data_IF_132404400166
#
_entry.id   IF_132404400166
#
_cell.length_a   1.000
_cell.length_b   1.000
_cell.length_c   1.000
_cell.angle_alpha   90.00
_cell.angle_beta   90.00
_cell.angle_gamma   90.00
#
_symmetry.space_group_name_H-M   'P 1'
#
loop_
_entity.id
_entity.type
_entity.pdbx_description
1 polymer ?
#
# COMPACT_ATOMS: atom_id res chain seq x y z
N UNK A 1 7.16 13.51 -19.92
CA UNK A 1 6.95 14.61 -19.22
C UNK A 1 6.53 13.62 -17.71
N UNK A 2 7.52 14.32 -16.75
CA UNK A 2 7.27 13.62 -15.69
C UNK A 2 5.66 14.24 -14.63
N UNK A 3 5.23 15.37 -15.50
CA UNK A 3 4.05 15.94 -14.52
C UNK A 3 3.13 14.87 -15.22
N UNK A 4 2.81 14.17 -15.58
CA UNK A 4 1.67 13.47 -16.29
C UNK A 4 1.55 12.38 -15.42
N UNK A 5 3.23 11.72 -15.45
CA UNK A 5 3.39 10.55 -14.51
C UNK A 5 2.71 10.53 -13.57
N UNK A 6 3.54 12.01 -12.84
CA UNK A 6 3.32 11.88 -11.28
C UNK A 6 2.04 12.40 -11.04
N UNK A 7 0.72 12.98 -12.39
CA UNK A 7 -0.67 12.73 -11.46
C UNK A 7 -1.12 11.54 -11.35
N UNK A 8 -0.53 10.98 -12.52
CA UNK A 8 -1.27 9.23 -12.43
C UNK A 8 -0.70 8.63 -11.29
N UNK A 9 0.53 9.05 -10.78
CA UNK A 9 1.06 8.36 -9.06
C UNK A 9 -0.25 8.50 -8.30
N UNK A 10 -0.35 10.08 -8.03
CA UNK A 10 -0.84 10.87 -6.91
C UNK A 10 -2.12 10.33 -7.20
N UNK A 11 -3.06 10.10 -8.21
CA UNK A 11 -4.44 9.45 -8.35
C UNK A 11 -4.49 8.06 -7.94
N UNK A 12 -3.53 7.20 -8.42
CA UNK A 12 -3.57 5.93 -7.76
C UNK A 12 -3.13 5.66 -6.51
N UNK A 13 -2.14 6.46 -5.93
CA UNK A 13 -2.18 6.71 -4.17
C UNK A 13 -3.30 6.89 -3.95
N UNK A 14 -4.25 8.30 -4.31
CA UNK A 14 -5.05 8.81 -3.37
C UNK A 14 -6.23 7.75 -3.44
N UNK A 15 -6.44 6.89 -4.73
CA UNK A 15 -7.64 6.02 -4.97
C UNK A 15 -7.15 4.60 -3.67
N UNK A 16 -5.83 4.51 -3.66
CA UNK A 16 -5.52 2.96 -2.69
C UNK A 16 -5.80 3.35 -1.57
N UNK A 17 -5.75 4.90 -1.00
CA UNK A 17 -5.94 5.09 0.54
C UNK A 17 -7.28 5.08 1.01
N UNK A 18 -7.83 5.69 -0.61
CA UNK A 18 -9.66 5.35 -0.12
C UNK A 18 -10.07 3.95 -0.17
N UNK A 19 -9.55 3.59 -1.11
CA UNK A 19 -10.30 2.07 -0.65
C UNK A 19 -9.46 1.22 1.06
N UNK A 20 -8.54 1.29 0.91
CA UNK A 20 -7.62 0.67 1.86
C UNK A 20 -8.34 1.14 3.53
N UNK A 21 -8.92 2.43 3.61
CA UNK A 21 -9.96 2.81 4.43
C UNK A 21 -11.43 2.57 4.76
N UNK A 22 -11.62 1.85 3.23
CA UNK A 22 -12.86 0.98 3.58
C UNK A 22 -12.51 -0.23 3.90
N UNK A 23 -11.26 -0.91 4.13
CA UNK A 23 -10.84 -2.29 4.55
C UNK A 23 -11.25 -2.19 5.88
N UNK A 24 -10.70 -0.74 6.07
CA UNK A 24 -10.16 -0.85 7.48
C UNK A 24 -11.85 -0.23 8.20
N UNK A 25 -12.42 0.04 7.66
CA UNK A 25 -14.21 -0.08 8.41
C UNK A 25 -14.89 -1.24 8.29
N UNK A 26 -14.07 -1.81 7.37
CA UNK A 26 -14.68 -3.00 7.52
C UNK A 26 -14.61 -4.12 8.40
N UNK A 27 -13.18 -4.11 8.52
CA UNK A 27 -12.48 -5.20 9.61
C UNK A 27 -12.67 -4.51 11.28
N UNK A 28 -12.91 -3.21 11.35
CA UNK A 28 -13.34 -2.76 12.53
C UNK A 28 -14.47 -2.96 12.74
N UNK A 29 -15.60 -3.22 11.88
CA UNK A 29 -17.05 -3.73 12.01
C UNK A 29 -17.02 -5.22 11.88
N UNK A 30 -16.08 -5.67 11.72
CA UNK A 30 -16.67 -7.34 11.46
C UNK A 30 -16.66 -7.34 10.38
N UNK A 31 -17.22 -7.08 9.39
CA UNK A 31 -17.63 -7.53 7.97
C UNK A 31 -16.76 -8.23 7.11
N UNK A 32 -17.72 -9.39 6.34
CA UNK A 32 -17.38 -10.59 5.71
C UNK A 32 -16.11 -10.60 4.82
N UNK A 33 -14.58 -11.10 5.55
CA UNK A 33 -13.59 -11.11 5.09
C UNK A 33 -13.64 -11.42 3.78
N UNK A 34 -14.31 -11.62 2.77
CA UNK A 34 -14.51 -11.98 1.27
C UNK A 34 -14.44 -10.43 1.04
N UNK A 35 -15.18 -9.63 1.19
CA UNK A 35 -15.19 -8.29 0.67
C UNK A 35 -14.30 -7.50 1.33
N UNK A 36 -13.63 -7.53 2.23
CA UNK A 36 -12.88 -7.01 2.71
C UNK A 36 -11.56 -6.91 2.13
N UNK A 37 -11.18 -8.89 1.90
CA UNK A 37 -9.73 -8.82 0.67
C UNK A 37 -9.97 -8.47 -0.59
N UNK A 38 -11.22 -8.12 -1.34
CA UNK A 38 -11.29 -7.93 -2.89
C UNK A 38 -11.05 -6.39 -2.09
N UNK A 39 -11.50 -5.60 -1.39
CA UNK A 39 -11.14 -4.17 -1.31
C UNK A 39 -9.47 -3.90 -0.96
N UNK A 40 -8.90 -5.15 -0.57
CA UNK A 40 -7.64 -5.17 0.13
C UNK A 40 -6.91 -4.95 -1.44
N UNK A 41 -7.31 -6.17 -1.79
CA UNK A 41 -6.58 -6.36 -3.17
C UNK A 41 -6.72 -5.01 -4.42
N UNK A 42 -7.72 -4.48 -4.16
CA UNK A 42 -7.74 -3.61 -5.28
C UNK A 42 -6.75 -2.06 -4.73
N UNK A 43 -6.65 -1.99 -3.42
CA UNK A 43 -5.54 -1.07 -3.11
C UNK A 43 -4.43 -1.98 -3.39
N UNK A 44 -4.43 -2.60 -3.34
CA UNK A 44 -2.85 -3.29 -3.73
C UNK A 44 -2.24 -2.92 -5.29
N UNK A 45 -3.23 -3.51 -6.06
CA UNK A 45 -3.50 -3.42 -7.43
C UNK A 45 -2.96 -2.21 -8.07
N UNK A 46 -3.77 -1.01 -7.02
CA UNK A 46 -3.77 0.10 -7.69
C UNK A 46 -2.03 0.62 -7.36
N UNK A 47 -1.87 0.58 -5.99
CA UNK A 47 -0.20 1.09 -5.49
C UNK A 47 0.63 0.20 -6.13
N UNK A 48 0.66 -1.23 -6.72
CA UNK A 48 1.55 -1.53 -7.39
C UNK A 48 1.49 -0.89 -8.85
N UNK A 49 0.07 -0.66 -9.88
CA UNK A 49 0.45 0.54 -10.73
C UNK A 49 1.28 1.61 -10.21
N UNK A 50 1.19 2.33 -9.83
CA UNK A 50 2.35 3.40 -8.98
C UNK A 50 3.26 2.97 -8.87
N UNK A 51 3.80 2.27 -7.72
CA UNK A 51 5.09 1.88 -7.76
C UNK A 51 5.76 1.76 -9.31
N UNK A 52 5.12 0.81 -9.92
CA UNK A 52 5.87 0.70 -11.31
C UNK A 52 6.06 1.92 -11.91
N UNK A 53 5.38 3.36 -12.02
CA UNK A 53 5.29 4.33 -12.61
C UNK A 53 6.48 5.18 -12.04
N UNK A 54 6.31 5.06 -10.87
CA UNK A 54 7.57 5.71 -9.82
C UNK A 54 9.05 5.16 -10.34
N UNK A 55 8.75 3.74 -10.77
CA UNK A 55 10.46 3.43 -10.71
C UNK A 55 10.49 3.70 -12.72
N UNK A 56 9.67 4.20 -13.00
CA UNK A 56 9.92 4.94 -14.54
C UNK A 56 10.66 6.65 -14.30
N UNK A 57 10.54 7.06 -13.54
CA UNK A 57 11.11 8.04 -12.64
C UNK A 57 12.34 7.89 -12.27
N UNK A 58 12.97 6.88 -11.63
CA UNK A 58 13.88 6.61 -11.04
C UNK A 58 15.62 6.37 -11.77
N UNK A 59 16.45 6.37 -11.01
CA UNK A 59 17.37 5.59 -11.55
C UNK A 59 17.95 3.91 -10.95
N UNK A 60 17.86 3.13 -11.94
CA UNK A 60 18.27 1.75 -11.50
C UNK A 60 18.74 1.71 -10.34
N UNK A 61 19.88 2.44 -9.85
CA UNK A 61 20.57 2.14 -8.32
C UNK A 61 19.80 2.47 -7.55
N UNK A 62 19.08 3.38 -7.43
CA UNK A 62 18.09 3.66 -6.44
C UNK A 62 16.88 2.85 -6.36
N UNK A 63 16.65 1.57 -7.19
CA UNK A 63 15.30 0.95 -6.76
C UNK A 63 15.91 -0.39 -6.00
N UNK A 64 16.73 -0.25 -5.38
CA UNK A 64 16.92 -1.39 -3.98
C UNK A 64 15.80 -1.29 -3.44
N UNK A 65 15.75 -2.93 -3.14
CA UNK A 65 14.35 -2.76 -1.66
C UNK A 65 15.19 -2.46 -0.44
N UNK A 66 14.23 -1.93 0.17
CA UNK A 66 14.50 -1.03 1.31
C UNK A 66 13.17 -1.57 2.29
N UNK A 67 13.26 -1.62 3.89
CA UNK A 67 12.26 -1.65 4.63
C UNK A 67 10.50 -2.40 3.97
N UNK A 68 11.40 -3.44 3.44
CA UNK A 68 9.68 -4.30 3.75
C UNK A 68 10.04 -5.50 4.79
N UNK A 69 8.31 -6.04 5.01
CA UNK A 69 7.79 -6.24 5.97
C UNK A 69 8.25 -7.69 5.71
N UNK A 70 8.49 -8.41 7.29
CA UNK A 70 8.63 -9.54 7.04
C UNK A 70 7.32 -10.24 7.54
N UNK A 71 7.14 -11.97 7.38
CA UNK A 71 5.85 -12.49 7.23
C UNK A 71 5.80 -12.71 8.40
N UNK A 72 6.27 -12.62 9.53
CA UNK A 72 6.36 -12.53 11.15
C UNK A 72 6.43 -11.85 11.59
N UNK A 73 5.61 -10.07 10.97
CA UNK A 73 5.78 -8.98 11.41
C UNK A 73 4.08 -8.98 12.91
N UNK A 74 4.77 -8.35 13.76
CA UNK A 74 4.05 -8.86 15.00
C UNK A 74 2.26 -7.88 14.52
N UNK A 75 2.07 -7.10 14.01
CA UNK A 75 0.69 -6.45 13.59
C UNK A 75 -0.08 -7.52 13.20
N UNK A 76 -1.78 -7.06 13.75
CA UNK A 76 -2.56 -7.91 13.37
C UNK A 76 -2.89 -7.50 11.82
N UNK A 77 -3.94 -7.92 11.36
CA UNK A 77 -4.53 -7.47 10.08
C UNK A 77 -5.16 -5.62 10.24
N UNK A 78 -5.87 -5.51 11.10
CA UNK A 78 -6.02 -4.19 11.87
C UNK A 78 -4.81 -2.78 11.24
N UNK A 79 -4.15 -3.84 12.25
CA UNK A 79 -2.26 -3.06 12.38
C UNK A 79 -1.85 -2.55 10.96
N UNK A 80 -1.95 -3.58 10.18
CA UNK A 80 -1.13 -3.82 8.92
C UNK A 80 -2.00 -2.67 8.17
N UNK A 81 -3.48 -2.77 8.00
CA UNK A 81 -3.81 -1.97 7.39
C UNK A 81 -3.67 -0.57 7.61
N UNK A 82 -3.56 -0.21 8.90
CA UNK A 82 -3.22 1.10 9.44
C UNK A 82 -1.79 1.51 9.12
N UNK A 83 -1.13 0.55 8.71
CA UNK A 83 0.37 0.91 9.10
C UNK A 83 0.28 0.93 6.96
N UNK A 84 -0.22 0.25 6.51
CA UNK A 84 -0.64 0.53 5.01
C UNK A 84 -0.92 2.47 4.74
N UNK A 85 -1.70 2.59 5.47
CA UNK A 85 -2.25 3.72 5.10
C UNK A 85 -1.75 5.18 5.51
N UNK A 86 -0.80 5.16 6.70
CA UNK A 86 -0.02 5.60 7.10
C UNK A 86 1.02 5.98 5.99
N UNK A 87 1.80 4.63 5.12
CA UNK A 87 2.71 4.68 4.54
C UNK A 87 2.43 5.56 3.12
N UNK A 88 1.17 5.31 2.88
CA UNK A 88 0.85 6.08 1.41
C UNK A 88 0.79 7.26 1.56
N UNK A 89 0.24 7.72 3.02
CA UNK A 89 0.04 8.81 3.18
C UNK A 89 1.24 9.89 2.73
N UNK A 90 2.56 8.62 3.70
CA UNK A 90 3.76 9.92 3.98
C UNK A 90 3.90 9.47 2.36
N UNK A 91 4.08 8.52 1.39
CA UNK A 91 4.16 8.44 -0.11
C UNK A 91 3.65 9.32 -0.59
N UNK A 92 2.66 9.72 -0.74
CA UNK A 92 1.76 10.76 -1.27
C UNK A 92 2.56 12.48 -1.12
N UNK A 93 2.77 12.42 0.29
CA UNK A 93 3.24 13.85 1.27
C UNK A 93 4.57 14.06 0.44
N UNK A 94 5.54 12.80 -0.25
CA UNK A 94 7.19 12.93 -0.88
C UNK A 94 7.20 13.07 -2.33
N UNK A 95 5.92 13.43 -2.45
CA UNK A 95 5.79 12.76 -4.25
C UNK A 95 6.04 13.98 -4.72
N UNK A 96 6.52 15.36 -4.65
CA UNK A 96 6.79 16.38 -4.85
C UNK A 96 8.13 17.08 -4.94
N UNK A 97 8.42 16.34 -3.52
CA UNK A 97 9.78 16.74 -2.86
C UNK A 97 10.65 15.65 -3.01
N UNK A 98 10.69 14.52 -3.03
CA UNK A 98 11.65 13.24 -3.00
C UNK A 98 11.02 12.20 -3.48
N UNK A 99 10.80 11.57 -4.38
CA UNK A 99 10.60 10.83 -5.45
C UNK A 99 11.12 9.07 -4.76
N UNK A 100 11.95 9.31 -4.37
CA UNK A 100 12.63 8.19 -3.76
C UNK A 100 12.75 7.47 -2.24
N UNK A 101 11.94 8.93 -1.44
CA UNK A 101 11.22 8.27 -0.50
C UNK A 101 10.05 8.27 -0.62
N UNK A 102 9.08 8.61 -1.42
CA UNK A 102 8.08 8.42 -2.14
C UNK A 102 7.66 6.51 -2.44
N UNK A 103 9.20 6.26 -3.26
CA UNK A 103 9.04 4.96 -3.95
C UNK A 103 9.15 3.72 -2.27
N UNK A 104 10.30 4.24 -1.56
CA UNK A 104 10.49 3.60 -0.31
C UNK A 104 9.13 3.46 0.62
N UNK A 105 8.20 4.64 0.62
CA UNK A 105 6.81 4.20 1.52
C UNK A 105 5.57 3.57 1.26
N UNK A 106 5.61 3.94 -0.67
CA UNK A 106 5.30 3.47 -1.40
C UNK A 106 5.21 1.73 -1.48
N UNK A 107 6.64 1.33 -0.82
CA UNK A 107 6.54 -0.22 -1.18
C UNK A 107 6.53 -1.04 0.26
N UNK A 108 6.44 -0.23 1.19
CA UNK A 108 6.40 -0.63 3.03
C UNK A 108 4.55 -0.76 2.59
N UNK A 109 4.08 0.30 2.32
CA UNK A 109 2.62 0.06 2.04
C UNK A 109 2.15 -1.31 1.52
N UNK A 110 2.41 -1.39 0.17
CA UNK A 110 2.35 -2.33 -0.44
C UNK A 110 2.73 -3.89 -0.05
N UNK A 111 4.01 -3.86 0.74
CA UNK A 111 4.18 -5.21 1.59
C UNK A 111 3.04 -5.38 3.03
N UNK A 112 2.85 -4.48 3.58
CA UNK A 112 2.04 -4.60 4.50
C UNK A 112 0.30 -4.88 3.55
N UNK A 113 -0.10 -4.38 2.77
CA UNK A 113 -1.85 -5.06 2.20
C UNK A 113 -1.26 -6.49 1.79
N UNK A 114 0.21 -6.71 1.49
CA UNK A 114 0.94 -8.06 1.00
C UNK A 114 0.49 -8.68 1.95
N UNK A 115 0.94 -8.96 3.11
CA UNK A 115 0.57 -9.65 4.23
C UNK A 115 -0.58 -9.39 4.58
N UNK A 116 -1.67 -8.47 4.23
CA UNK A 116 -2.58 -8.86 4.87
C UNK A 116 -3.55 -10.14 4.04
N UNK A 117 -3.12 -9.60 2.74
CA UNK A 117 -4.14 -10.77 1.55
C UNK A 117 -3.67 -11.99 1.90
N UNK A 118 -2.15 -12.10 2.41
CA UNK A 118 -1.31 -13.53 3.06
C UNK A 118 -2.39 -13.69 4.02
N UNK A 119 -2.52 -13.03 5.28
CA UNK A 119 -3.27 -13.31 6.05
C UNK A 119 -4.59 -13.95 6.54
N UNK A 120 -5.24 -13.14 4.90
CA UNK A 120 -6.46 -13.46 5.51
C UNK A 120 -6.58 -14.52 4.52
N UNK A 121 -5.80 -15.02 3.14
CA UNK A 121 -5.94 -16.21 2.52
C UNK A 121 -5.55 -17.55 3.73
N UNK A 122 -4.97 -17.46 4.61
CA UNK A 122 -4.47 -18.67 5.25
C UNK A 122 -5.68 -18.94 6.62
N UNK A 123 -6.91 -17.55 6.26
CA UNK A 123 -7.38 -17.57 7.33
C UNK A 123 -7.15 -17.19 9.24
N UNK A 124 -6.07 -16.53 9.17
CA UNK A 124 -5.49 -16.50 10.42
C UNK A 124 -5.50 -14.46 11.03
N UNK A 125 -6.68 -14.67 10.79
CA UNK A 125 -7.15 -13.10 11.20
C UNK A 125 -8.40 -13.54 12.66
N UNK A 126 -8.68 -12.64 13.13
CA UNK A 126 -9.59 -12.72 14.16
C UNK A 126 -10.53 -11.68 13.77
N UNK A 127 -11.63 -11.73 14.00
CA UNK A 127 -12.72 -10.62 14.09
C UNK A 127 -13.34 -10.93 15.41
#
# INVERSE_FOLDING_TARGET
MKSKRIDKVRALMSDAIKINDEAIVMFSKRIDSVNMADRVWEAYSKLEHAIILLKLDLSDEFIQRQGYLEEDDPFDVGGLLVKASDSLINALNKIDSDLYEALINARLARDALRLVLSRLKKGNFCF
#
